data_IF_485143289225
#
_entry.id   IF_485143289225
#
_cell.length_a   1.000
_cell.length_b   1.000
_cell.length_c   1.000
_cell.angle_alpha   90.00
_cell.angle_beta   90.00
_cell.angle_gamma   90.00
#
_symmetry.space_group_name_H-M   'P 1'
#
loop_
_entity.id
_entity.type
_entity.pdbx_description
1 polymer ?
#
# COMPACT_ATOMS: atom_id res chain seq x y z
N UNK A 1 -9.01 -3.49 -14.40
CA UNK A 1 -7.36 -2.89 -13.69
C UNK A 1 -7.88 -1.28 -14.08
N UNK A 2 -7.63 -0.47 -13.14
CA UNK A 2 -7.71 0.80 -13.09
C UNK A 2 -6.23 1.31 -12.79
N UNK A 3 -5.72 1.89 -13.82
CA UNK A 3 -4.03 2.39 -13.26
C UNK A 3 -4.58 4.26 -12.66
N UNK A 4 -3.37 4.47 -11.40
CA UNK A 4 -3.93 5.59 -10.70
C UNK A 4 -2.74 6.46 -10.97
N UNK A 5 -2.27 7.48 -11.48
CA UNK A 5 -1.03 8.41 -11.45
C UNK A 5 -1.05 9.21 -10.04
N UNK A 6 -0.43 9.52 -9.42
CA UNK A 6 0.01 10.41 -8.54
C UNK A 6 0.35 11.84 -8.86
N UNK A 7 -0.68 13.04 -8.57
CA UNK A 7 -0.06 14.23 -9.59
C UNK A 7 0.46 15.34 -8.78
N UNK A 8 0.32 14.61 -7.51
CA UNK A 8 0.85 15.93 -6.24
C UNK A 8 1.05 15.21 -4.96
N UNK A 9 2.17 15.50 -4.57
CA UNK A 9 2.35 15.18 -3.04
C UNK A 9 1.59 15.02 -1.88
N UNK A 10 1.05 14.21 -1.27
CA UNK A 10 0.37 13.95 -0.57
C UNK A 10 0.44 12.78 0.76
N UNK A 11 0.19 12.92 1.78
CA UNK A 11 0.32 12.37 3.13
C UNK A 11 -1.35 11.87 3.91
N UNK A 12 -1.15 10.71 3.34
CA UNK A 12 -2.14 9.73 3.82
C UNK A 12 -2.35 9.13 4.33
N UNK A 13 -3.13 9.52 5.64
CA UNK A 13 -3.70 9.04 6.55
C UNK A 13 -4.45 7.79 6.96
N UNK A 14 -3.92 7.08 7.59
CA UNK A 14 -5.14 5.54 7.75
C UNK A 14 -6.56 6.01 8.45
N UNK A 15 -7.49 5.16 8.21
CA UNK A 15 -8.98 5.60 8.85
C UNK A 15 -8.98 5.98 10.16
N UNK A 16 -8.22 5.09 11.17
CA UNK A 16 -7.83 5.19 12.97
C UNK A 16 -6.83 6.75 13.15
N UNK A 17 -6.31 7.50 12.30
CA UNK A 17 -4.74 8.32 12.62
C UNK A 17 -5.59 9.81 12.63
N UNK A 18 -5.09 10.41 13.49
CA UNK A 18 -5.28 11.60 13.58
C UNK A 18 -4.80 12.42 13.08
N UNK A 19 -5.11 13.78 12.33
CA UNK A 19 -4.59 14.43 11.91
C UNK A 19 -3.22 15.24 12.45
N UNK A 20 -3.49 15.07 14.27
CA UNK A 20 -2.70 16.16 15.01
C UNK A 20 -1.60 15.12 15.05
N UNK A 21 -0.87 14.28 14.41
CA UNK A 21 0.41 13.38 14.52
C UNK A 21 1.04 14.06 13.29
N UNK A 22 0.47 15.16 13.08
CA UNK A 22 0.82 15.72 11.94
C UNK A 22 1.85 17.19 11.87
N UNK A 23 2.90 17.66 11.33
CA UNK A 23 3.13 18.68 11.45
C UNK A 23 2.99 19.44 10.22
N UNK A 24 1.47 20.11 10.15
CA UNK A 24 0.94 21.12 9.60
C UNK A 24 1.80 22.01 8.17
N UNK A 25 2.63 22.59 9.28
CA UNK A 25 3.19 23.69 8.72
C UNK A 25 4.38 22.88 8.09
N UNK A 26 5.11 21.80 8.02
CA UNK A 26 6.40 21.36 7.40
C UNK A 26 5.34 20.94 6.29
N UNK A 27 4.30 20.47 5.95
CA UNK A 27 3.63 19.85 4.72
C UNK A 27 3.23 21.36 3.51
N UNK A 28 2.59 22.20 4.73
CA UNK A 28 2.08 23.40 3.59
C UNK A 28 3.65 24.14 3.36
N UNK A 29 4.52 24.20 3.51
CA UNK A 29 6.46 24.62 3.10
C UNK A 29 6.50 24.01 1.70
N UNK A 30 6.15 22.40 2.12
CA UNK A 30 6.43 21.72 1.19
C UNK A 30 5.66 21.35 0.24
N UNK A 31 4.52 21.86 0.18
CA UNK A 31 3.40 21.66 -0.67
C UNK A 31 2.65 20.25 -0.91
N UNK A 32 3.13 19.89 0.31
CA UNK A 32 2.41 18.13 0.51
C UNK A 32 0.82 18.44 1.45
N UNK A 33 -0.15 17.79 0.43
CA UNK A 33 -1.29 17.51 0.82
C UNK A 33 -1.72 16.68 1.91
N UNK A 34 -2.58 17.05 2.87
CA UNK A 34 -2.88 16.61 4.19
C UNK A 34 -4.18 15.45 3.94
N UNK A 35 -4.69 14.01 3.68
CA UNK A 35 -5.78 13.78 3.49
C UNK A 35 -6.11 12.55 4.33
N UNK A 36 -7.16 12.19 4.50
CA UNK A 36 -7.12 10.26 5.52
C UNK A 36 -8.23 9.28 4.24
N UNK A 37 -8.01 8.55 4.54
CA UNK A 37 -8.58 7.62 3.54
C UNK A 37 -9.33 6.72 4.50
N UNK A 38 -10.67 6.05 3.96
CA UNK A 38 -11.49 5.43 4.29
C UNK A 38 -10.94 3.62 4.88
N UNK A 39 -10.06 3.24 4.14
CA UNK A 39 -9.58 1.96 4.77
C UNK A 39 -8.37 2.07 5.29
N UNK A 40 -8.29 0.84 6.16
CA UNK A 40 -7.20 0.86 7.23
C UNK A 40 -5.88 1.00 6.75
N UNK A 41 -4.83 0.66 7.57
CA UNK A 41 -3.25 0.92 7.41
C UNK A 41 -2.52 1.94 8.06
N UNK A 42 -1.31 2.57 7.88
CA UNK A 42 -0.60 3.05 8.39
C UNK A 42 -0.39 4.16 7.48
N UNK A 43 0.25 5.81 8.14
CA UNK A 43 -0.02 6.85 7.49
C UNK A 43 1.33 6.26 5.74
N UNK A 44 1.22 7.50 4.72
CA UNK A 44 1.74 6.94 3.53
C UNK A 44 1.65 8.54 3.29
N UNK A 45 3.42 8.79 2.45
CA UNK A 45 3.87 9.41 1.71
C UNK A 45 3.63 9.18 0.16
N UNK A 46 2.54 9.58 -0.82
CA UNK A 46 2.64 9.64 -1.99
C UNK A 46 3.61 11.20 -2.66
N UNK A 47 4.36 10.37 -3.64
CA UNK A 47 5.05 11.15 -4.62
C UNK A 47 4.85 11.03 -6.14
N UNK A 48 4.39 11.88 -6.44
CA UNK A 48 4.43 11.97 -7.96
C UNK A 48 5.85 11.25 -8.67
N UNK A 49 5.84 10.31 -9.85
CA UNK A 49 6.42 9.37 -10.42
C UNK A 49 7.22 8.22 -9.83
N UNK A 50 7.03 8.44 -8.51
CA UNK A 50 7.50 7.16 -7.86
C UNK A 50 6.77 6.30 -7.20
N UNK A 51 5.41 6.47 -7.57
CA UNK A 51 4.17 5.19 -7.01
C UNK A 51 3.33 4.81 -8.48
N UNK A 52 3.12 3.14 -8.37
CA UNK A 52 2.19 3.22 -9.35
C UNK A 52 1.52 2.81 -8.70
N UNK A 53 0.28 2.86 -8.99
CA UNK A 53 -0.94 2.12 -7.91
C UNK A 53 -1.74 1.66 -9.27
N UNK A 54 -2.34 0.26 -8.61
CA UNK A 54 -3.75 -0.65 -9.58
C UNK A 54 -4.44 -1.14 -8.72
N UNK A 55 -5.65 -0.95 -9.19
CA UNK A 55 -6.76 -1.70 -8.48
C UNK A 55 -7.23 -2.75 -9.44
N UNK A 56 -7.24 -4.25 -8.40
CA UNK A 56 -7.35 -5.43 -9.40
C UNK A 56 -8.47 -5.52 -8.73
N UNK A 57 -9.62 -6.23 -9.76
CA UNK A 57 -11.14 -6.25 -9.20
C UNK A 57 -11.68 -7.55 -9.89
N UNK A 58 -11.88 -8.22 -9.27
CA UNK A 58 -12.43 -10.13 -9.54
C UNK A 58 -14.03 -9.97 -8.95
N UNK A 59 -14.64 -11.03 -10.27
CA UNK A 59 -15.78 -11.62 -9.59
C UNK A 59 -16.02 -12.26 -8.13
N UNK A 60 -17.13 -12.30 -7.66
CA UNK A 60 -17.26 -12.82 -6.50
C UNK A 60 -17.30 -14.77 -6.58
N UNK A 61 -17.77 -14.87 -7.89
CA UNK A 61 -17.86 -16.31 -8.79
C UNK A 61 -16.56 -16.68 -9.03
N UNK A 62 -15.05 -16.17 -8.99
CA UNK A 62 -14.26 -16.28 -9.80
C UNK A 62 -13.21 -16.96 -8.51
N UNK A 63 -13.11 -18.01 -9.38
CA UNK A 63 -11.66 -19.42 -7.58
C UNK A 63 -10.74 -18.60 -7.01
N UNK A 64 -10.19 -17.06 -7.91
CA UNK A 64 -9.57 -16.60 -6.59
C UNK A 64 -9.95 -15.53 -5.74
N UNK A 65 -10.99 -15.42 -5.65
CA UNK A 65 -11.62 -14.56 -4.90
C UNK A 65 -12.02 -15.03 -3.57
N UNK A 66 -11.60 -14.69 -2.74
CA UNK A 66 -11.67 -14.95 -1.14
C UNK A 66 -12.53 -13.75 -0.12
N UNK A 67 -13.21 -14.16 0.61
CA UNK A 67 -13.97 -13.38 1.67
C UNK A 67 -12.77 -12.74 2.55
N UNK A 68 -11.64 -13.73 2.70
CA UNK A 68 -10.63 -13.49 3.41
C UNK A 68 -9.08 -12.92 2.57
N UNK A 69 -9.08 -11.43 2.92
CA UNK A 69 -8.55 -10.25 2.25
C UNK A 69 -7.07 -10.78 2.11
N UNK A 70 -6.31 -11.95 3.49
CA UNK A 70 -5.24 -12.33 3.48
C UNK A 70 -5.22 -13.16 2.57
N UNK A 71 -5.81 -14.32 2.54
CA UNK A 71 -6.24 -15.23 1.10
C UNK A 71 -5.59 -14.78 -0.30
N UNK A 72 -6.64 -13.61 -0.41
CA UNK A 72 -6.85 -12.91 -1.67
C UNK A 72 -4.95 -12.26 -1.55
N UNK A 73 -4.60 -11.10 -1.00
CA UNK A 73 -3.45 -10.50 -1.23
C UNK A 73 -2.15 -11.89 -1.31
N UNK A 74 -2.11 -12.85 -0.95
CA UNK A 74 -0.92 -14.12 -0.97
C UNK A 74 -0.97 -14.34 -2.59
N UNK A 75 -1.96 -14.32 -3.48
CA UNK A 75 -2.00 -14.94 -4.35
C UNK A 75 -1.79 -13.79 -5.60
N UNK A 76 -1.79 -12.49 -5.06
CA UNK A 76 -1.54 -11.30 -5.82
C UNK A 76 -0.37 -10.55 -5.63
N UNK A 77 0.12 -11.06 -4.64
CA UNK A 77 1.98 -11.07 -4.44
C UNK A 77 2.85 -11.89 -5.05
N UNK A 78 2.10 -13.33 -5.40
CA UNK A 78 2.81 -14.34 -6.67
C UNK A 78 2.57 -12.94 -8.04
N UNK A 79 1.58 -12.66 -8.34
CA UNK A 79 1.64 -12.35 -9.66
C UNK A 79 2.64 -10.72 -9.62
N UNK A 80 2.27 -10.37 -8.54
CA UNK A 80 3.03 -8.99 -8.72
C UNK A 80 4.52 -9.58 -8.61
N UNK A 81 5.13 -10.59 -8.14
CA UNK A 81 6.60 -10.92 -8.13
C UNK A 81 6.92 -11.23 -9.33
N UNK A 82 5.26 -12.37 -10.47
CA UNK A 82 6.12 -12.65 -11.78
C UNK A 82 6.24 -11.52 -12.77
N UNK A 83 5.38 -10.16 -12.67
CA UNK A 83 5.43 -9.11 -13.07
C UNK A 83 6.62 -8.36 -13.14
N UNK A 84 7.21 -8.28 -12.19
CA UNK A 84 8.38 -7.55 -11.35
C UNK A 84 9.53 -8.51 -12.35
N UNK A 85 9.29 -9.56 -12.35
CA UNK A 85 10.80 -10.43 -12.73
C UNK A 85 10.60 -10.12 -14.12
N UNK A 86 9.36 -9.93 -14.62
CA UNK A 86 9.61 -10.18 -16.38
C UNK A 86 9.96 -8.36 -16.64
N UNK A 87 10.32 -7.11 -15.82
CA UNK A 87 10.86 -6.32 -16.19
C UNK A 87 12.30 -6.19 -15.48
N UNK A 88 12.84 -7.38 -15.15
CA UNK A 88 14.37 -7.79 -14.71
C UNK A 88 14.23 -6.93 -13.03
N UNK A 89 12.94 -7.09 -12.20
CA UNK A 89 13.37 -6.79 -10.83
C UNK A 89 13.34 -8.87 -10.01
N UNK A 90 14.62 -9.15 -9.82
CA UNK A 90 14.90 -10.30 -9.57
C UNK A 90 15.37 -10.47 -7.74
N UNK A 91 15.29 -11.28 -7.48
CA UNK A 91 15.99 -11.96 -5.95
C UNK A 91 14.69 -11.25 -4.81
N UNK A 92 13.46 -11.05 -5.53
CA UNK A 92 12.12 -10.75 -4.51
C UNK A 92 11.43 -11.90 -3.99
N UNK A 93 10.85 -11.34 -2.88
CA UNK A 93 10.25 -12.70 -1.65
C UNK A 93 8.75 -11.77 -1.60
N UNK A 94 7.68 -12.63 -1.91
CA UNK A 94 6.56 -13.06 -1.68
C UNK A 94 6.36 -12.88 0.06
N UNK A 95 5.97 -11.53 1.31
CA UNK A 95 5.62 -12.42 2.59
C UNK A 95 4.50 -12.51 2.12
N UNK A 96 4.81 -13.96 3.05
CA UNK A 96 3.38 -15.21 3.83
C UNK A 96 3.13 -14.46 5.18
N UNK A 97 2.34 -15.02 5.44
CA UNK A 97 1.59 -14.98 7.13
C UNK A 97 0.74 -13.71 7.39
N UNK A 98 0.44 -13.32 8.42
CA UNK A 98 -0.59 -12.21 9.23
C UNK A 98 0.74 -10.90 9.66
N UNK A 99 -0.19 -9.88 9.37
CA UNK A 99 0.86 -8.64 9.62
C UNK A 99 1.69 -8.89 10.95
N UNK A 100 3.04 -8.41 10.25
CA UNK A 100 3.86 -8.10 11.09
C UNK A 100 4.45 -7.08 11.68
N UNK A 101 3.83 -6.17 12.11
CA UNK A 101 4.79 -4.54 12.25
C UNK A 101 4.36 -4.56 13.77
N UNK A 102 5.94 -3.67 14.34
CA UNK A 102 5.85 -2.95 15.70
C UNK A 102 4.74 -1.72 15.68
N UNK A 103 5.74 -0.88 16.51
CA UNK A 103 4.92 0.08 16.54
C UNK A 103 5.32 1.27 15.65
N UNK A 104 6.35 1.26 14.46
CA UNK A 104 6.24 1.89 13.54
C UNK A 104 5.52 1.66 12.46
N UNK A 105 6.03 0.06 12.02
CA UNK A 105 4.66 -0.31 11.36
C UNK A 105 3.26 -0.73 11.45
N UNK A 106 2.74 0.27 12.60
CA UNK A 106 1.51 0.67 12.64
C UNK A 106 1.48 2.01 12.34
N UNK A 107 2.54 2.75 12.49
CA UNK A 107 2.31 4.17 12.33
C UNK A 107 2.41 4.21 10.72
N UNK A 108 3.25 3.48 9.84
CA UNK A 108 3.75 3.81 8.92
C UNK A 108 3.33 3.34 8.25
N UNK A 109 2.39 3.18 6.51
CA UNK A 109 2.70 1.74 5.84
C UNK A 109 4.17 1.71 4.89
N UNK A 110 4.31 0.04 5.23
CA UNK A 110 5.52 -0.17 4.79
C UNK A 110 6.54 -0.61 5.49
N UNK A 111 6.56 0.00 7.01
CA UNK A 111 7.75 0.05 7.80
C UNK A 111 7.29 -1.53 8.22
N UNK A 112 6.03 -2.19 8.53
CA UNK A 112 6.08 -3.31 8.76
C UNK A 112 5.88 -4.89 7.72
N UNK A 113 5.62 -5.53 7.62
CA UNK A 113 5.70 -6.70 6.56
C UNK A 113 3.82 -7.46 6.39
N UNK A 114 3.27 -6.88 5.43
CA UNK A 114 1.88 -7.45 5.32
C UNK A 114 1.86 -8.94 5.04
N UNK A 115 0.79 -9.35 4.50
CA UNK A 115 0.66 -10.54 3.27
C UNK A 115 0.74 -9.89 2.00
N UNK A 116 1.09 -11.23 1.31
CA UNK A 116 1.47 -10.55 -0.40
C UNK A 116 2.64 -9.16 -0.80
N UNK A 117 3.13 -8.84 0.23
CA UNK A 117 3.96 -8.02 0.38
C UNK A 117 4.92 -8.52 -0.56
N UNK A 118 5.98 -7.92 -1.39
CA UNK A 118 7.06 -8.18 -2.32
C UNK A 118 8.44 -7.35 -2.09
N UNK A 119 9.40 -7.92 -2.06
CA UNK A 119 10.33 -7.07 -1.17
C UNK A 119 11.63 -7.55 -1.80
#
# INVERSE_FOLDING_TARGET
MWDFEITRPALVLGSRQSTSIINHHACDERGIDVVTRRSGGGLMLLVPGEHLWLDVVIGADDPLWSNDVQTSMDWLGEIWQRALAEVGVTDTQVASGGLVADELGQLVCFAGRGPGEVM
#
